data_IF_348229225141
#
_entry.id   IF_348229225141
#
_cell.length_a   1.000
_cell.length_b   1.000
_cell.length_c   1.000
_cell.angle_alpha   90.00
_cell.angle_beta   90.00
_cell.angle_gamma   90.00
#
_symmetry.space_group_name_H-M   'P 1'
#
loop_
_entity.id
_entity.type
_entity.pdbx_description
1 polymer ?
#
# COMPACT_ATOMS: atom_id res chain seq x y z
N UNK A 1 -5.42 -0.12 -7.82
CA UNK A 1 -4.10 -0.32 -7.18
C UNK A 1 -3.61 -0.86 -8.25
N UNK A 2 -1.54 -0.12 -7.45
CA UNK A 2 -0.92 -0.75 -8.07
C UNK A 2 -0.01 -1.59 -7.27
N UNK A 3 0.72 -2.23 -8.24
CA UNK A 3 2.01 -3.25 -7.57
C UNK A 3 3.24 -2.26 -6.96
N UNK A 4 3.69 -2.92 -5.78
CA UNK A 4 4.76 -2.15 -5.39
C UNK A 4 6.24 -3.19 -5.11
N UNK A 5 6.36 -4.21 -5.89
CA UNK A 5 7.10 -5.11 -6.02
C UNK A 5 8.47 -5.25 -6.00
N UNK A 6 8.96 -3.83 -7.13
CA UNK A 6 10.46 -3.10 -7.16
C UNK A 6 10.57 -3.23 -5.86
N UNK A 7 10.16 -1.98 -4.81
CA UNK A 7 10.18 -1.19 -3.37
C UNK A 7 10.62 -2.06 -2.65
N UNK A 8 9.42 -3.55 -2.77
CA UNK A 8 10.01 -4.62 -1.61
C UNK A 8 11.06 -5.42 -1.66
N UNK A 9 11.94 -5.40 -3.07
CA UNK A 9 12.86 -5.92 -3.59
C UNK A 9 14.14 -5.48 -2.83
N UNK A 10 13.47 -4.01 -3.15
CA UNK A 10 14.80 -2.94 -2.38
C UNK A 10 15.17 -3.24 -0.73
N UNK A 11 13.81 -2.75 -0.10
CA UNK A 11 13.47 -2.95 1.05
C UNK A 11 14.15 -3.86 2.01
N UNK A 12 14.00 -5.25 1.26
CA UNK A 12 14.60 -6.17 1.54
C UNK A 12 16.28 -6.79 1.34
N UNK A 13 16.97 -5.43 0.46
CA UNK A 13 18.01 -5.52 0.08
C UNK A 13 18.79 -6.65 -0.63
N UNK A 14 17.12 -6.99 -1.87
CA UNK A 14 17.40 -8.36 -2.89
C UNK A 14 17.18 -7.47 -4.12
N UNK A 15 17.71 -8.12 -4.96
CA UNK A 15 17.97 -7.90 -6.16
C UNK A 15 17.15 -8.80 -7.29
N UNK A 16 16.11 -8.33 -8.09
CA UNK A 16 15.05 -9.48 -9.02
C UNK A 16 16.17 -10.28 -9.20
N UNK A 17 17.14 -10.12 -9.51
CA UNK A 17 17.91 -11.75 -9.91
C UNK A 17 18.04 -12.62 -8.67
N UNK A 18 18.37 -12.20 -7.51
CA UNK A 18 18.14 -13.00 -5.85
C UNK A 18 16.89 -13.52 -6.06
N UNK A 19 15.84 -12.71 -6.15
CA UNK A 19 14.43 -13.08 -6.07
C UNK A 19 14.03 -14.29 -7.20
N UNK A 20 14.25 -14.39 -8.01
CA UNK A 20 14.24 -14.96 -9.62
C UNK A 20 14.69 -16.31 -8.94
N UNK A 21 16.40 -16.34 -8.66
CA UNK A 21 17.22 -17.95 -8.28
C UNK A 21 16.27 -18.07 -6.99
N UNK A 22 15.88 -17.51 -5.64
CA UNK A 22 15.02 -18.37 -4.54
C UNK A 22 13.67 -18.95 -5.29
N UNK A 23 13.06 -17.95 -6.37
CA UNK A 23 11.92 -19.30 -7.12
C UNK A 23 11.84 -19.74 -7.85
N UNK A 24 13.36 -20.23 -8.08
CA UNK A 24 13.78 -21.16 -9.22
C UNK A 24 13.18 -20.94 -10.77
N UNK A 25 13.03 -19.47 -10.80
CA UNK A 25 12.32 -19.08 -12.19
C UNK A 25 13.27 -18.27 -13.04
N UNK A 26 13.02 -17.87 -14.34
CA UNK A 26 14.02 -16.84 -15.41
C UNK A 26 14.14 -15.66 -14.47
N UNK A 27 14.92 -14.62 -14.77
CA UNK A 27 14.90 -13.11 -14.25
C UNK A 27 14.06 -12.57 -15.49
N UNK A 28 14.04 -12.93 -16.38
CA UNK A 28 13.04 -12.17 -17.53
C UNK A 28 11.34 -12.60 -17.38
N UNK A 29 11.34 -14.19 -16.68
CA UNK A 29 9.63 -13.88 -16.98
C UNK A 29 9.47 -13.64 -15.31
N UNK A 30 9.84 -13.62 -14.17
CA UNK A 30 9.79 -12.79 -13.19
C UNK A 30 9.90 -11.06 -13.34
N UNK A 31 10.61 -10.50 -14.65
CA UNK A 31 10.41 -9.14 -14.68
C UNK A 31 9.10 -8.62 -15.21
N UNK A 32 8.88 -9.93 -16.43
CA UNK A 32 7.28 -9.81 -17.15
C UNK A 32 6.33 -9.85 -15.81
N UNK A 33 6.58 -10.46 -15.10
CA UNK A 33 5.65 -10.27 -13.73
C UNK A 33 5.35 -9.73 -13.08
N UNK A 34 6.56 -8.79 -12.84
CA UNK A 34 6.49 -7.70 -12.05
C UNK A 34 5.85 -6.75 -12.56
N UNK A 35 6.30 -6.45 -13.76
CA UNK A 35 5.54 -5.29 -14.85
C UNK A 35 4.28 -5.58 -15.65
N UNK A 36 4.13 -6.57 -15.32
CA UNK A 36 2.48 -6.86 -16.02
C UNK A 36 1.77 -6.84 -14.83
N UNK A 37 1.04 -7.91 -15.23
CA UNK A 37 -0.37 -8.55 -14.30
C UNK A 37 -0.18 -10.06 -14.10
N UNK A 38 0.21 -10.21 -12.87
CA UNK A 38 0.31 -11.38 -12.67
C UNK A 38 -0.52 -12.30 -12.44
N UNK A 39 -0.93 -13.07 -11.81
CA UNK A 39 -1.93 -14.33 -11.06
C UNK A 39 -1.23 -14.19 -9.54
N UNK A 40 -2.82 -14.13 -8.49
CA UNK A 40 -2.79 -14.17 -7.07
C UNK A 40 -1.75 -15.46 -7.23
N UNK A 41 -1.74 -16.59 -7.42
CA UNK A 41 -0.71 -17.61 -7.11
C UNK A 41 0.97 -17.28 -7.09
N UNK A 42 1.11 -16.24 -8.24
CA UNK A 42 2.49 -15.85 -8.55
C UNK A 42 2.65 -14.62 -7.52
N UNK A 43 1.94 -13.36 -7.28
CA UNK A 43 2.07 -13.28 -6.23
C UNK A 43 2.07 -13.91 -4.73
N UNK A 44 1.35 -14.54 -4.51
CA UNK A 44 1.52 -15.20 -3.25
C UNK A 44 3.33 -15.98 -3.18
N UNK A 45 3.66 -16.62 -4.55
CA UNK A 45 4.88 -17.01 -4.53
C UNK A 45 5.65 -16.01 -4.46
N UNK A 46 6.09 -14.68 -4.82
CA UNK A 46 6.46 -13.46 -4.69
C UNK A 46 6.69 -13.41 -3.08
N UNK A 47 5.43 -13.11 -2.22
CA UNK A 47 5.29 -12.74 -1.15
C UNK A 47 6.33 -14.03 -0.30
N UNK A 48 6.21 -15.48 -0.58
CA UNK A 48 6.67 -15.95 0.45
C UNK A 48 8.20 -15.98 0.19
N UNK A 49 8.37 -15.65 -1.47
CA UNK A 49 10.22 -15.61 -1.49
C UNK A 49 10.79 -14.13 -0.59
N UNK A 50 9.91 -13.14 -0.87
CA UNK A 50 10.17 -12.11 -0.23
C UNK A 50 10.22 -12.53 1.47
N UNK A 51 9.63 -13.25 2.06
CA UNK A 51 9.24 -12.93 3.27
C UNK A 51 8.33 -11.86 3.68
N UNK A 52 7.13 -11.62 3.14
CA UNK A 52 6.50 -10.25 3.74
C UNK A 52 4.90 -11.00 3.54
N UNK A 53 4.13 -10.11 4.10
CA UNK A 53 2.30 -10.53 3.87
C UNK A 53 2.03 -10.22 2.25
N UNK A 54 1.50 -10.63 1.62
CA UNK A 54 0.96 -10.45 0.24
C UNK A 54 0.15 -8.81 0.18
N UNK A 55 0.21 -8.31 0.81
CA UNK A 55 -0.22 -7.21 1.01
C UNK A 55 0.33 -6.18 0.77
N UNK A 56 1.90 -6.52 1.55
CA UNK A 56 2.94 -5.41 1.25
C UNK A 56 3.49 -5.38 -0.40
N UNK A 57 3.08 -6.08 -1.17
CA UNK A 57 3.01 -5.99 -2.87
C UNK A 57 2.35 -4.80 -3.47
N UNK A 58 1.27 -4.53 -2.46
CA UNK A 58 0.14 -3.41 -3.01
C UNK A 58 0.70 -2.05 -2.68
N UNK A 59 0.93 -1.23 -3.28
CA UNK A 59 0.55 0.38 -3.13
C UNK A 59 -0.23 0.74 -1.83
N UNK A 60 -0.17 0.91 -0.75
CA UNK A 60 -0.78 1.67 0.17
C UNK A 60 -0.89 2.65 0.00
N UNK A 61 -2.63 2.90 -0.70
CA UNK A 61 -3.36 4.05 -0.69
C UNK A 61 -2.16 4.77 0.36
N UNK A 62 -2.34 6.16 -0.24
CA UNK A 62 -2.00 7.18 -0.09
C UNK A 62 -3.06 7.88 0.62
N UNK A 63 -4.17 7.51 0.98
CA UNK A 63 -5.22 8.03 1.27
C UNK A 63 -4.92 8.20 3.27
N UNK A 64 -3.59 8.81 3.51
CA UNK A 64 -3.91 9.40 4.68
C UNK A 64 -5.18 9.89 5.23
N UNK A 65 -6.44 9.41 4.74
CA UNK A 65 -7.84 10.44 5.41
C UNK A 65 -7.28 10.53 6.63
N UNK A 66 -7.18 11.84 6.93
CA UNK A 66 -7.40 12.19 8.44
C UNK A 66 -9.00 12.13 8.68
N UNK A 67 -9.37 11.82 9.50
CA UNK A 67 -10.83 11.21 10.21
C UNK A 67 -10.15 12.22 11.92
N UNK A 68 -10.72 12.83 11.89
CA UNK A 68 -11.13 13.52 13.39
C UNK A 68 -12.52 13.35 13.15
N UNK A 69 -12.93 13.65 14.91
CA UNK A 69 -13.94 13.71 15.12
C UNK A 69 -13.99 14.53 16.24
N UNK A 70 -14.85 15.78 16.16
CA UNK A 70 -15.58 16.68 17.47
C UNK A 70 -16.86 16.58 18.16
N UNK A 71 -16.86 16.50 19.51
CA UNK A 71 -17.88 16.39 19.83
C UNK A 71 -18.13 17.77 20.36
N UNK A 72 -19.32 18.88 20.03
CA UNK A 72 -20.10 19.99 20.92
C UNK A 72 -21.03 19.23 21.23
N UNK A 73 -20.99 19.36 22.69
CA UNK A 73 -22.45 19.27 23.38
C UNK A 73 -22.99 17.58 23.05
N UNK A 74 -24.16 17.46 22.32
CA UNK A 74 -23.91 15.47 21.94
C UNK A 74 -23.96 15.53 20.58
N UNK A 75 -23.81 16.67 19.69
CA UNK A 75 -23.54 16.06 18.31
C UNK A 75 -22.13 16.29 18.01
N UNK A 76 -21.72 15.00 17.27
CA UNK A 76 -20.49 14.67 16.85
C UNK A 76 -20.39 14.91 14.94
N UNK A 77 -19.15 15.68 14.97
CA UNK A 77 -18.89 16.18 13.51
C UNK A 77 -17.53 15.66 13.26
N UNK A 78 -17.63 14.79 12.03
CA UNK A 78 -16.51 14.11 11.32
C UNK A 78 -16.07 15.46 10.88
N UNK A 79 -14.25 15.39 10.71
CA UNK A 79 -13.27 16.28 10.49
C UNK A 79 -12.48 15.45 9.58
N UNK A 80 -12.35 16.00 8.21
CA UNK A 80 -11.59 15.26 7.22
C UNK A 80 -10.69 16.21 6.56
N UNK A 81 -10.99 17.80 6.90
CA UNK A 81 -10.11 18.63 6.12
C UNK A 81 -10.66 19.72 7.27
N UNK A 82 -9.13 20.68 6.51
CA UNK A 82 -8.70 22.08 7.56
C UNK A 82 -10.20 22.70 7.35
N UNK A 83 -10.77 22.60 6.40
CA UNK A 83 -12.30 23.11 6.01
C UNK A 83 -12.98 22.69 6.80
N UNK A 84 -13.22 21.74 7.19
CA UNK A 84 -14.59 20.97 7.86
C UNK A 84 -14.62 21.62 9.59
N UNK A 85 -12.73 22.17 10.01
CA UNK A 85 -13.18 22.96 11.10
C UNK A 85 -13.04 24.13 11.07
N UNK A 86 -12.90 25.15 9.80
CA UNK A 86 -13.38 26.35 10.18
C UNK A 86 -14.60 26.69 9.80
N UNK A 87 -15.16 25.78 9.27
CA UNK A 87 -17.03 25.37 9.34
C UNK A 87 -17.40 25.22 10.25
N UNK A 88 -17.16 24.04 11.48
CA UNK A 88 -17.42 24.44 12.66
C UNK A 88 -16.76 25.72 13.50
N UNK A 89 -16.14 25.87 13.20
CA UNK A 89 -15.57 27.52 14.25
C UNK A 89 -16.47 28.59 14.00
N UNK A 90 -16.87 28.57 12.43
CA UNK A 90 -17.83 29.44 12.00
C UNK A 90 -19.63 29.18 12.36
N UNK A 91 -19.85 27.64 12.48
CA UNK A 91 -21.18 27.82 13.05
C UNK A 91 -21.62 27.65 14.63
N UNK A 92 -20.17 27.71 15.58
CA UNK A 92 -20.33 27.84 16.47
C UNK A 92 -20.23 29.05 17.39
N UNK A 93 -19.54 30.02 16.34
CA UNK A 93 -18.80 31.84 16.93
C UNK A 93 -20.40 32.18 16.97
#
# INVERSE_FOLDING_TARGET
MALRIKEVIKEKGMTVQTLADKMRINRVGLSNHINGNPSVAILEKIAAALEVPIQELFEKEKNENINGYIEIGSEIFKVTSFQDMENLLTRYK
#
